data_IF_253958689021
#
_entry.id   IF_253958689021
#
_cell.length_a   1.000
_cell.length_b   1.000
_cell.length_c   1.000
_cell.angle_alpha   90.00
_cell.angle_beta   90.00
_cell.angle_gamma   90.00
#
_symmetry.space_group_name_H-M   'P 1'
#
loop_
_entity.id
_entity.type
_entity.pdbx_description
1 polymer ?
#
# COMPACT_ATOMS: atom_id res chain seq x y z
N UNK A 1 25.37 -1.16 11.36
CA UNK A 1 23.97 -1.36 11.93
C UNK A 1 23.01 -0.41 11.15
N UNK A 2 21.95 -0.85 10.95
CA UNK A 2 20.65 -0.71 10.02
C UNK A 2 20.97 1.28 9.57
N UNK A 3 21.16 1.22 7.65
CA UNK A 3 21.24 2.66 7.75
C UNK A 3 19.66 3.54 7.67
N UNK A 4 18.75 3.03 7.79
CA UNK A 4 17.51 3.62 7.49
C UNK A 4 16.29 2.49 8.57
N UNK A 5 15.29 3.38 8.59
CA UNK A 5 13.86 2.50 9.71
C UNK A 5 13.28 3.63 8.35
N UNK A 6 12.07 2.92 8.21
CA UNK A 6 10.98 3.11 7.45
C UNK A 6 9.34 2.65 8.51
N UNK A 7 8.68 3.85 8.69
CA UNK A 7 7.04 3.49 9.60
C UNK A 7 6.34 3.37 8.08
N UNK A 8 5.32 2.65 8.17
CA UNK A 8 4.16 2.46 7.10
C UNK A 8 2.65 2.30 7.84
N UNK A 9 1.78 3.11 7.59
CA UNK A 9 0.45 2.81 8.06
C UNK A 9 -0.71 3.17 6.70
N UNK A 10 -1.60 1.92 7.13
CA UNK A 10 -2.26 1.79 6.17
C UNK A 10 -3.63 1.95 6.57
N UNK A 11 -4.63 2.39 6.19
CA UNK A 11 -6.65 2.60 6.55
C UNK A 11 -7.21 2.15 5.11
N UNK A 12 -7.61 1.20 6.01
CA UNK A 12 -8.89 0.59 4.54
C UNK A 12 -9.91 1.10 4.99
N UNK A 13 -10.63 2.27 4.27
CA UNK A 13 -11.04 3.35 4.13
C UNK A 13 -12.83 2.77 4.17
N UNK A 14 -12.74 1.87 3.31
CA UNK A 14 -13.75 1.28 2.91
C UNK A 14 -13.58 -0.46 1.91
N UNK A 15 -14.66 -1.20 1.82
CA UNK A 15 -14.19 -2.89 0.96
C UNK A 15 -13.43 -2.58 -0.24
N UNK A 16 -13.76 -1.15 -1.07
CA UNK A 16 -12.98 -1.17 -2.04
C UNK A 16 -11.85 -0.17 -2.15
N UNK A 17 -11.81 0.94 -1.03
CA UNK A 17 -10.56 1.21 -1.47
C UNK A 17 -9.87 1.75 0.21
N UNK A 18 -8.74 1.58 -0.30
CA UNK A 18 -7.52 1.46 0.64
C UNK A 18 -6.51 2.80 0.88
N UNK A 19 -6.20 3.26 1.43
CA UNK A 19 -5.33 4.34 1.68
C UNK A 19 -3.82 3.93 2.74
N UNK A 20 -2.86 4.14 1.72
CA UNK A 20 -1.25 4.31 2.91
C UNK A 20 -0.28 4.99 2.67
N UNK A 21 -0.04 5.00 3.87
CA UNK A 21 1.11 5.86 3.94
C UNK A 21 2.74 5.39 4.41
N UNK A 22 3.73 5.84 4.01
CA UNK A 22 4.90 5.45 3.98
C UNK A 22 5.95 6.53 4.65
N UNK A 23 7.00 6.39 5.00
CA UNK A 23 7.90 7.31 6.09
C UNK A 23 9.41 6.40 6.01
N UNK A 24 10.08 7.02 5.10
CA UNK A 24 11.61 6.61 5.44
C UNK A 24 12.39 7.36 6.19
N UNK A 25 13.14 7.18 7.62
CA UNK A 25 13.81 8.03 8.08
C UNK A 25 15.24 7.34 8.19
N UNK A 26 15.99 7.90 7.29
CA UNK A 26 17.51 7.29 7.28
C UNK A 26 17.94 8.00 8.37
N UNK A 27 18.29 6.73 9.28
CA UNK A 27 19.95 6.83 10.94
C UNK A 27 21.18 7.35 10.54
N UNK A 28 21.54 6.85 9.36
CA UNK A 28 23.24 7.25 8.92
C UNK A 28 23.54 8.57 8.65
N UNK A 29 24.66 8.88 8.75
CA UNK A 29 25.50 10.07 8.29
C UNK A 29 24.68 10.96 7.09
N UNK A 30 23.64 10.25 6.28
CA UNK A 30 23.18 10.90 5.22
C UNK A 30 21.56 11.46 5.53
N UNK A 31 21.37 10.84 6.66
CA UNK A 31 20.26 12.16 7.40
C UNK A 31 20.23 13.50 7.64
N UNK A 32 21.73 14.37 7.84
CA UNK A 32 21.85 15.78 7.25
C UNK A 32 21.50 16.25 5.91
N UNK A 33 21.65 15.13 4.78
CA UNK A 33 21.59 15.20 3.48
C UNK A 33 20.03 14.99 3.02
N UNK A 34 19.60 14.60 3.53
CA UNK A 34 18.07 13.75 2.96
C UNK A 34 17.48 13.94 4.08
N UNK A 35 15.88 14.40 3.75
CA UNK A 35 14.73 15.31 4.58
C UNK A 35 13.78 13.76 4.89
N UNK A 36 14.20 12.56 4.31
CA UNK A 36 13.49 12.04 4.18
C UNK A 36 12.41 11.51 3.64
N UNK A 37 11.59 10.64 2.96
CA UNK A 37 10.42 10.79 2.07
C UNK A 37 9.36 10.26 2.58
N UNK A 38 8.70 10.92 1.69
CA UNK A 38 6.86 10.56 2.24
C UNK A 38 6.27 9.98 1.05
N UNK A 39 5.60 8.88 1.04
CA UNK A 39 5.13 7.83 -0.19
C UNK A 39 3.92 8.10 0.47
N UNK A 40 2.62 8.57 -0.59
CA UNK A 40 1.01 8.03 -0.29
C UNK A 40 0.71 6.57 -1.54
N UNK A 41 0.00 5.66 -0.69
CA UNK A 41 -0.47 5.31 -1.79
C UNK A 41 -1.75 4.70 -1.53
N UNK A 42 -2.45 4.40 -2.74
CA UNK A 42 -4.03 4.67 -2.99
C UNK A 42 -4.77 3.50 -3.34
N UNK A 43 -5.14 2.34 -3.45
CA UNK A 43 -5.38 1.41 -3.94
C UNK A 43 -6.91 1.33 -4.05
N UNK A 44 -7.61 1.08 -5.00
CA UNK A 44 -8.41 0.97 -5.53
C UNK A 44 -8.84 -0.52 -5.62
N UNK A 45 -9.95 -1.32 -5.43
CA UNK A 45 -10.67 -2.68 -5.81
C UNK A 45 -12.12 -2.13 -6.66
N UNK A 46 -11.97 -2.54 -7.75
CA UNK A 46 -13.17 -2.83 -8.37
C UNK A 46 -14.18 -3.98 -8.49
N UNK A 47 -14.37 -4.04 -7.20
CA UNK A 47 -15.19 -5.40 -6.68
C UNK A 47 -16.88 -4.85 -6.97
N UNK A 48 -17.24 -5.82 -8.57
CA UNK A 48 -18.71 -5.62 -9.00
C UNK A 48 -18.18 -5.43 -10.19
N UNK A 49 -17.46 -4.59 -11.02
CA UNK A 49 -17.29 -4.50 -12.90
C UNK A 49 -17.13 -5.98 -13.27
N UNK A 50 -16.63 -7.12 -12.80
CA UNK A 50 -16.49 -8.26 -13.09
C UNK A 50 -17.21 -9.36 -12.58
N UNK A 51 -18.97 -8.61 -11.73
CA UNK A 51 -19.91 -9.64 -11.91
C UNK A 51 -20.50 -10.47 -13.18
N UNK A 52 -19.45 -10.64 -13.92
CA UNK A 52 -19.83 -12.21 -14.52
C UNK A 52 -18.91 -13.13 -13.77
N UNK A 53 -19.87 -13.89 -13.05
CA UNK A 53 -20.11 -15.21 -12.29
C UNK A 53 -19.62 -16.12 -13.44
N UNK A 54 -18.60 -16.23 -13.31
CA UNK A 54 -17.86 -17.55 -14.05
C UNK A 54 -18.66 -18.53 -13.62
N UNK A 55 -19.01 -19.13 -13.20
CA UNK A 55 -19.73 -20.08 -13.13
C UNK A 55 -19.64 -21.18 -14.10
N UNK A 56 -17.84 -21.87 -13.95
CA UNK A 56 -17.64 -22.51 -14.10
C UNK A 56 -18.82 -24.05 -14.32
N UNK A 57 -19.50 -24.53 -15.39
CA UNK A 57 -20.96 -25.17 -15.01
C UNK A 57 -19.70 -26.27 -14.69
N UNK A 58 -19.47 -26.98 -13.53
CA UNK A 58 -19.04 -28.39 -13.71
C UNK A 58 -20.56 -29.29 -13.78
N UNK A 59 -20.42 -29.54 -15.02
CA UNK A 59 -21.24 -30.63 -15.38
C UNK A 59 -20.50 -32.11 -14.56
N UNK A 60 -21.63 -32.91 -13.80
CA UNK A 60 -21.19 -33.85 -13.10
C UNK A 60 -19.81 -34.76 -13.59
#
# INVERSE_FOLDING_TARGET
IGDAVALIANVQLNKQLMVGYSYDFSVSNLATYNNGSHEIIISYDFDGFLKNKVISPRYF
#
